data_IF_263731184286
#
_entry.id   IF_263731184286
#
_cell.length_a   1.000
_cell.length_b   1.000
_cell.length_c   1.000
_cell.angle_alpha   90.00
_cell.angle_beta   90.00
_cell.angle_gamma   90.00
#
_symmetry.space_group_name_H-M   'P 1'
#
loop_
_entity.id
_entity.type
_entity.pdbx_description
1 polymer ?
#
# COMPACT_ATOMS: atom_id res chain seq x y z
N UNK A 1 14.31 -2.91 -0.49
CA UNK A 1 12.47 -3.41 -0.55
C UNK A 1 11.63 -2.61 -0.05
N UNK A 2 11.75 -1.89 1.11
CA UNK A 2 10.28 -1.17 0.96
C UNK A 2 10.52 0.44 0.48
N UNK A 3 11.68 0.70 1.02
CA UNK A 3 11.96 2.28 -0.14
C UNK A 3 12.45 1.84 -1.75
N UNK A 4 12.50 1.30 -1.89
CA UNK A 4 12.37 1.08 -3.83
C UNK A 4 11.03 0.83 -3.93
N UNK A 5 10.12 0.05 -3.11
CA UNK A 5 8.45 0.15 -3.97
C UNK A 5 8.12 1.18 -3.63
N UNK A 6 8.28 1.87 -2.33
CA UNK A 6 7.74 3.59 -2.66
C UNK A 6 7.95 4.65 -3.62
N UNK A 7 9.76 3.99 -3.89
CA UNK A 7 9.58 4.85 -4.98
C UNK A 7 8.91 4.55 -6.24
N UNK A 8 9.03 3.57 -6.42
CA UNK A 8 8.41 2.59 -7.82
C UNK A 8 6.75 2.66 -7.84
N UNK A 9 6.59 3.05 -6.85
CA UNK A 9 4.90 3.37 -6.63
C UNK A 9 4.62 5.29 -6.46
N UNK A 10 5.26 5.47 -6.55
CA UNK A 10 5.85 7.60 -6.61
C UNK A 10 6.03 7.77 -7.58
N UNK A 11 6.32 6.90 -8.89
CA UNK A 11 6.70 6.98 -10.16
C UNK A 11 5.30 6.86 -11.03
N UNK A 12 4.66 5.66 -10.58
CA UNK A 12 3.44 4.90 -11.26
C UNK A 12 2.27 5.95 -10.96
N UNK A 13 2.07 6.51 -9.82
CA UNK A 13 1.53 7.92 -9.15
C UNK A 13 1.85 9.13 -10.03
N UNK A 14 2.83 9.20 -10.30
CA UNK A 14 3.10 10.32 -11.24
C UNK A 14 2.87 10.55 -12.72
N UNK A 15 3.20 9.00 -13.12
CA UNK A 15 2.33 8.55 -14.69
C UNK A 15 1.05 8.46 -15.03
N UNK A 16 0.27 8.49 -14.37
CA UNK A 16 -1.15 8.79 -14.25
C UNK A 16 -1.69 9.89 -15.26
N UNK A 17 -3.01 9.79 -16.02
CA UNK A 17 -3.36 11.25 -16.26
C UNK A 17 -4.90 11.45 -15.64
N UNK A 18 -5.08 12.37 -14.65
CA UNK A 18 -3.78 12.99 -14.27
C UNK A 18 -3.02 12.56 -13.19
N UNK A 19 -2.26 13.12 -12.92
CA UNK A 19 -1.62 12.38 -11.29
C UNK A 19 -2.15 11.90 -10.51
N UNK A 20 -1.94 10.97 -9.98
CA UNK A 20 -2.28 10.52 -8.82
C UNK A 20 -1.46 11.52 -7.64
N UNK A 21 -1.79 12.26 -6.74
CA UNK A 21 -1.53 13.36 -5.73
C UNK A 21 -0.90 12.38 -4.39
N UNK A 22 -2.07 11.32 -3.92
CA UNK A 22 -2.27 10.64 -2.27
C UNK A 22 -3.13 9.33 -3.15
N UNK A 23 -2.41 8.38 -2.51
CA UNK A 23 -3.29 6.86 -2.39
C UNK A 23 -2.80 6.42 -0.90
N UNK A 24 -4.32 6.29 -0.68
CA UNK A 24 -4.19 5.70 0.80
C UNK A 24 -4.30 3.83 0.82
N UNK A 25 -3.77 3.34 1.56
CA UNK A 25 -3.44 1.82 1.62
C UNK A 25 -3.79 1.21 3.05
N UNK A 26 -4.79 0.97 2.86
CA UNK A 26 -5.55 0.36 4.27
C UNK A 26 -4.92 -0.98 4.95
N UNK A 27 -5.54 -1.22 5.56
CA UNK A 27 -5.08 -2.55 6.87
C UNK A 27 -5.70 -3.76 6.11
N UNK A 28 -7.27 -3.66 5.68
CA UNK A 28 -8.07 -4.36 5.45
C UNK A 28 -7.59 -4.69 4.14
N UNK A 29 -8.85 -5.98 4.02
CA UNK A 29 -8.92 -6.27 2.74
C UNK A 29 -10.35 -5.59 2.64
N UNK A 30 -10.90 -6.53 1.27
CA UNK A 30 -12.51 -5.82 1.14
C UNK A 30 -13.37 -6.41 1.68
N UNK A 31 -12.96 -7.33 2.40
CA UNK A 31 -14.27 -7.82 3.81
C UNK A 31 -14.14 -7.09 4.92
N UNK A 32 -13.45 -6.04 4.79
CA UNK A 32 -12.56 -5.17 6.20
C UNK A 32 -12.09 -5.96 7.51
N UNK A 33 -11.68 -7.25 7.18
CA UNK A 33 -10.79 -8.35 8.02
C UNK A 33 -9.93 -7.69 8.65
N UNK A 34 -9.99 -7.98 9.55
CA UNK A 34 -9.41 -7.49 10.99
C UNK A 34 -7.37 -7.99 10.78
N UNK A 35 -7.43 -9.19 10.49
CA UNK A 35 -6.34 -10.07 10.14
C UNK A 35 -6.89 -10.39 8.20
N UNK A 36 -5.95 -10.50 7.67
CA UNK A 36 -5.82 -10.67 5.79
C UNK A 36 -4.71 -11.24 5.96
N UNK A 37 -5.26 -12.18 4.68
CA UNK A 37 -3.96 -13.15 4.00
C UNK A 37 -2.69 -12.72 3.64
N UNK A 38 -1.91 -13.09 3.37
CA UNK A 38 -0.49 -12.65 2.82
C UNK A 38 -0.28 -12.08 1.82
N UNK A 39 -1.78 -12.14 0.69
CA UNK A 39 -1.84 -11.65 -0.53
C UNK A 39 -2.41 -10.06 -0.09
N UNK A 40 -3.00 -9.92 0.57
CA UNK A 40 -3.67 -8.51 0.99
C UNK A 40 -3.21 -7.73 2.20
N UNK A 41 -2.13 -7.72 2.54
CA UNK A 41 -1.02 -7.16 3.02
C UNK A 41 -0.09 -6.15 2.52
N UNK A 42 -0.94 -5.38 1.77
CA UNK A 42 0.18 -4.47 0.73
C UNK A 42 0.27 -3.25 2.07
N UNK A 43 0.09 -2.36 2.75
CA UNK A 43 0.54 -1.53 3.81
C UNK A 43 1.86 -2.36 4.16
N UNK A 44 1.40 -3.43 4.58
CA UNK A 44 3.28 -4.09 4.49
C UNK A 44 4.05 -4.24 3.68
N UNK A 45 3.90 -4.67 2.49
CA UNK A 45 4.17 -4.54 1.03
C UNK A 45 4.92 -3.44 0.85
N UNK A 46 4.14 -1.89 0.88
CA UNK A 46 4.67 -0.70 0.22
C UNK A 46 5.90 -0.35 1.55
N UNK A 47 5.36 -0.31 3.24
CA UNK A 47 5.64 0.40 4.33
C UNK A 47 6.90 -0.44 5.11
N UNK A 48 7.00 -1.68 4.79
CA UNK A 48 7.67 -2.32 6.15
C UNK A 48 6.93 -2.72 7.02
N UNK A 49 5.42 -2.24 7.82
CA UNK A 49 5.01 -2.28 8.51
C UNK A 49 4.69 -3.30 8.78
N UNK A 50 3.84 -4.19 10.16
CA UNK A 50 3.90 -5.48 10.28
C UNK A 50 2.86 -5.32 11.07
N UNK A 51 2.19 -4.44 11.51
CA UNK A 51 1.31 -4.17 12.69
C UNK A 51 -0.21 -4.08 11.83
N UNK A 52 -1.01 -4.90 13.14
CA UNK A 52 -2.42 -4.58 12.97
C UNK A 52 -3.15 -3.33 12.16
N UNK A 53 -2.47 -2.29 13.23
CA UNK A 53 -3.70 -1.12 12.87
C UNK A 53 -2.82 0.32 12.40
N UNK A 54 -3.11 1.00 11.14
CA UNK A 54 -2.16 1.63 11.18
C UNK A 54 -2.66 2.40 9.55
#
# INVERSE_FOLDING_TARGET
MAAETLSALRSLMASHSPPLHALVVPSEDYHQSEYVSARDKRRAFVSGFTGSAG
#
